data_IF_757632333621
#
_entry.id   IF_757632333621
#
_cell.length_a   1.000
_cell.length_b   1.000
_cell.length_c   1.000
_cell.angle_alpha   90.00
_cell.angle_beta   90.00
_cell.angle_gamma   90.00
#
_symmetry.space_group_name_H-M   'P 1'
#
loop_
_entity.id
_entity.type
_entity.pdbx_description
1 polymer ?
#
# COMPACT_ATOMS: atom_id res chain seq x y z
N UNK A 1 -2.51 2.88 33.47
CA UNK A 1 -2.68 3.98 32.79
C UNK A 1 -3.83 3.77 31.50
N UNK A 2 -4.88 2.78 31.77
CA UNK A 2 -5.88 2.24 30.64
C UNK A 2 -6.76 2.32 30.95
N UNK A 3 -7.29 3.43 31.99
CA UNK A 3 -8.80 4.13 32.24
C UNK A 3 -8.51 5.73 32.34
N UNK A 4 -8.43 6.31 31.27
CA UNK A 4 -8.30 7.87 31.44
C UNK A 4 -9.27 8.53 30.77
N UNK A 5 -10.77 8.78 31.04
CA UNK A 5 -11.55 9.89 30.01
C UNK A 5 -10.34 11.15 29.57
N UNK A 6 -10.20 10.92 28.36
CA UNK A 6 -9.11 12.10 27.62
C UNK A 6 -10.04 13.21 27.64
N UNK A 7 -9.49 14.56 27.76
CA UNK A 7 -10.48 15.71 27.93
C UNK A 7 -11.17 16.42 26.55
N UNK A 8 -12.36 16.20 27.07
CA UNK A 8 -13.72 16.34 25.25
C UNK A 8 -13.04 16.83 24.47
N UNK A 9 -12.09 18.03 24.53
CA UNK A 9 -10.97 19.00 23.46
C UNK A 9 -10.24 18.29 22.74
N UNK A 10 -9.84 16.96 23.26
CA UNK A 10 -8.75 16.29 22.59
C UNK A 10 -9.58 15.33 21.46
N UNK A 11 -10.51 15.33 21.94
CA UNK A 11 -12.15 13.84 22.15
C UNK A 11 -12.36 14.96 20.25
N UNK A 12 -12.95 16.18 20.61
CA UNK A 12 -13.56 16.87 19.85
C UNK A 12 -12.59 17.99 18.43
N UNK A 13 -11.48 17.51 18.32
CA UNK A 13 -10.64 17.75 17.73
C UNK A 13 -10.78 17.88 16.39
N UNK A 14 -10.85 18.46 14.70
CA UNK A 14 -11.51 18.05 14.02
C UNK A 14 -10.75 17.02 13.35
N UNK A 15 -9.97 16.40 13.65
CA UNK A 15 -8.73 15.42 13.35
C UNK A 15 -9.63 13.65 14.14
N UNK A 16 -9.93 13.91 15.28
CA UNK A 16 -10.54 12.81 15.55
C UNK A 16 -12.48 12.49 15.28
N UNK A 17 -12.73 13.63 15.31
CA UNK A 17 -14.55 13.32 14.81
C UNK A 17 -14.90 13.31 13.66
N UNK A 18 -14.17 13.42 12.88
CA UNK A 18 -14.17 13.92 11.22
C UNK A 18 -13.67 12.80 10.14
N UNK A 19 -12.56 11.85 10.32
CA UNK A 19 -11.65 11.51 9.64
C UNK A 19 -11.72 9.93 9.50
N UNK A 20 -13.14 9.17 9.20
CA UNK A 20 -13.21 8.08 9.05
C UNK A 20 -12.67 6.94 7.23
N UNK A 21 -11.89 6.56 7.33
CA UNK A 21 -10.90 6.15 8.24
C UNK A 21 -9.09 6.41 8.64
N UNK A 22 -8.32 5.66 9.05
CA UNK A 22 -7.60 6.12 9.75
C UNK A 22 -6.17 5.75 8.10
N UNK A 23 -6.47 7.01 7.63
CA UNK A 23 -5.16 7.29 6.56
C UNK A 23 -3.59 6.70 6.30
N UNK A 24 -3.47 7.40 7.31
CA UNK A 24 -1.95 6.91 8.29
C UNK A 24 -1.78 5.29 8.04
N UNK A 25 -2.78 5.04 8.97
CA UNK A 25 -3.43 3.19 8.62
C UNK A 25 -2.90 2.37 7.17
N UNK A 26 -3.90 2.92 6.99
CA UNK A 26 -4.40 2.31 5.03
C UNK A 26 -3.19 2.55 4.44
N UNK A 27 -2.11 3.80 4.52
CA UNK A 27 -1.02 3.72 3.49
C UNK A 27 0.51 3.18 4.01
N UNK A 28 0.73 2.65 5.55
CA UNK A 28 1.63 1.84 5.81
C UNK A 28 1.39 0.75 5.80
N UNK A 29 -0.36 0.09 5.80
CA UNK A 29 -0.37 -1.57 5.32
C UNK A 29 -0.46 -1.84 4.04
N UNK A 30 -0.91 -0.77 2.95
CA UNK A 30 -0.77 -0.85 1.59
C UNK A 30 0.62 -1.14 1.18
N UNK A 31 1.53 0.05 1.83
CA UNK A 31 3.23 0.07 1.15
C UNK A 31 3.37 -1.35 1.86
N UNK A 32 3.33 -1.94 3.12
CA UNK A 32 4.09 -3.11 3.80
C UNK A 32 3.36 -4.01 2.79
N UNK A 33 2.00 -4.54 2.14
CA UNK A 33 1.64 -5.62 1.13
C UNK A 33 2.08 -5.52 0.01
N UNK A 34 2.08 -4.15 -0.46
CA UNK A 34 2.51 -4.23 -1.72
C UNK A 34 3.98 -4.56 -2.15
N UNK A 35 5.07 -4.33 -0.83
CA UNK A 35 6.43 -4.32 -1.21
C UNK A 35 6.55 -5.92 -0.65
N UNK A 36 5.94 -6.43 0.49
CA UNK A 36 5.91 -7.94 0.37
C UNK A 36 5.44 -8.59 -1.42
N UNK A 37 4.16 -7.98 -1.60
CA UNK A 37 4.04 -9.02 -3.20
C UNK A 37 5.50 -8.50 -4.04
N UNK A 38 5.55 -7.47 -4.04
CA UNK A 38 7.08 -7.15 -4.80
C UNK A 38 7.68 -8.25 -4.72
N UNK A 39 8.36 -8.64 -3.82
CA UNK A 39 9.50 -9.44 -3.66
C UNK A 39 9.23 -11.05 -3.56
N UNK A 40 7.88 -10.68 -3.30
CA UNK A 40 7.40 -12.65 -3.78
C UNK A 40 7.88 -12.29 -4.99
N UNK A 41 7.24 -11.40 -6.16
CA UNK A 41 7.44 -11.79 -7.61
C UNK A 41 9.23 -11.95 -8.23
N UNK A 42 10.15 -11.34 -7.69
CA UNK A 42 11.58 -11.14 -7.28
C UNK A 42 12.36 -12.88 -7.03
N UNK A 43 11.04 -13.51 -6.60
CA UNK A 43 11.50 -14.99 -6.39
C UNK A 43 12.39 -14.69 -4.78
N UNK A 44 11.93 -13.99 -3.90
CA UNK A 44 12.76 -13.88 -2.79
C UNK A 44 12.00 -13.82 -1.50
N UNK A 45 11.08 -15.00 -1.67
CA UNK A 45 10.28 -15.43 -0.18
C UNK A 45 10.56 -15.05 0.76
N UNK A 46 11.79 -15.36 1.17
CA UNK A 46 12.88 -15.20 2.42
C UNK A 46 12.05 -13.60 3.36
N UNK A 47 12.39 -12.55 2.22
CA UNK A 47 12.87 -11.02 2.00
C UNK A 47 11.37 -10.77 2.31
N UNK A 48 10.34 -11.31 1.47
CA UNK A 48 8.81 -10.86 1.35
C UNK A 48 8.47 -10.63 2.64
N UNK A 49 8.53 -12.13 3.91
CA UNK A 49 7.72 -12.54 4.47
C UNK A 49 8.40 -11.33 6.11
N UNK A 50 9.74 -11.14 5.91
CA UNK A 50 10.63 -10.58 6.37
C UNK A 50 10.02 -8.79 6.49
N UNK A 51 9.79 -8.40 5.30
CA UNK A 51 9.39 -7.13 5.03
C UNK A 51 7.84 -7.20 5.54
N UNK A 52 6.81 -8.07 5.22
CA UNK A 52 5.57 -8.14 6.17
C UNK A 52 5.57 -8.08 7.20
N UNK A 53 6.33 -8.94 7.79
CA UNK A 53 6.81 -8.91 9.59
C UNK A 53 6.76 -7.83 10.42
N UNK A 54 8.02 -7.04 9.52
CA UNK A 54 8.40 -5.23 10.06
C UNK A 54 7.62 -4.57 9.68
N UNK A 55 6.76 -4.34 8.62
CA UNK A 55 6.18 -3.54 7.95
C UNK A 55 4.76 -3.32 8.87
N UNK A 56 4.05 -4.73 9.09
CA UNK A 56 3.02 -5.10 10.02
C UNK A 56 3.26 -4.44 11.39
N UNK A 57 4.65 -4.32 11.90
CA UNK A 57 4.90 -4.13 13.22
C UNK A 57 5.05 -2.70 13.19
N UNK A 58 5.40 -2.15 12.32
CA UNK A 58 5.66 -0.55 11.88
C UNK A 58 3.90 0.25 11.97
N UNK A 59 3.05 -0.57 10.79
CA UNK A 59 1.47 -0.14 10.99
C UNK A 59 1.11 -0.55 12.17
N UNK A 60 1.43 -1.13 12.98
CA UNK A 60 0.72 -1.70 14.15
C UNK A 60 1.02 -0.24 15.17
N UNK A 61 2.39 0.39 15.31
CA UNK A 61 3.07 1.00 16.07
C UNK A 61 2.33 2.47 15.57
N UNK A 62 2.25 2.36 14.40
CA UNK A 62 1.40 3.70 14.06
C UNK A 62 -0.36 3.85 14.09
N UNK A 63 -0.79 2.97 14.12
CA UNK A 63 -2.35 2.38 14.85
C UNK A 63 -2.29 2.83 16.25
N UNK A 64 -1.39 2.62 17.15
CA UNK A 64 -1.01 2.57 18.55
C UNK A 64 -1.25 3.87 18.48
N UNK A 65 -0.26 4.76 18.10
CA UNK A 65 0.17 6.07 18.23
C UNK A 65 -0.81 6.87 17.99
N UNK A 66 -1.58 6.47 16.41
CA UNK A 66 -2.96 7.59 16.57
C UNK A 66 -4.00 7.26 17.44
N UNK A 67 -4.10 5.91 17.87
CA UNK A 67 -5.41 6.08 19.02
C UNK A 67 -4.73 6.95 20.31
N UNK A 68 -3.58 6.89 20.69
CA UNK A 68 -2.90 6.99 22.12
C UNK A 68 -3.17 8.35 21.93
N UNK A 69 -2.91 9.21 20.43
CA UNK A 69 -3.24 10.98 20.72
C UNK A 69 -4.60 11.45 20.79
N UNK A 70 -5.15 10.18 20.64
CA UNK A 70 -7.17 10.09 20.57
C UNK A 70 -7.40 10.88 18.88
N UNK A 71 -6.57 10.75 17.96
CA UNK A 71 -7.20 10.84 16.51
C UNK A 71 -7.79 10.41 15.81
N UNK A 72 -7.86 9.23 16.23
CA UNK A 72 -8.38 7.99 15.44
C UNK A 72 -9.41 6.85 16.49
N UNK A 73 -10.40 6.33 16.25
CA UNK A 73 -11.03 5.05 17.08
C UNK A 73 -10.22 4.19 16.58
N UNK A 74 -9.96 3.28 17.15
CA UNK A 74 -9.89 1.80 17.23
C UNK A 74 -10.57 0.93 15.57
N UNK A 75 -11.60 1.29 15.46
CA UNK A 75 -12.69 0.95 14.71
C UNK A 75 -11.73 1.39 12.91
N UNK A 76 -11.38 2.68 13.26
CA UNK A 76 -10.83 3.56 11.93
C UNK A 76 -9.37 2.90 11.57
N UNK A 77 -8.84 2.29 12.55
CA UNK A 77 -7.45 1.54 12.36
C UNK A 77 -7.95 0.34 11.62
N UNK A 78 -8.24 -0.47 12.64
CA UNK A 78 -9.36 -1.62 11.35
C UNK A 78 -9.29 -1.56 9.99
N UNK A 79 -10.49 -0.69 9.94
CA UNK A 79 -10.82 0.08 8.69
C UNK A 79 -9.63 0.79 7.75
N UNK A 80 -8.84 1.20 8.20
CA UNK A 80 -7.75 1.76 7.57
C UNK A 80 -7.12 0.78 6.78
N UNK A 81 -6.97 -0.44 7.78
CA UNK A 81 -5.75 -1.49 7.73
C UNK A 81 -6.57 -2.57 6.70
N UNK A 82 -7.78 -2.56 6.87
CA UNK A 82 -8.43 -3.60 5.85
C UNK A 82 -8.26 -2.79 4.52
N UNK A 83 -8.66 -1.83 4.05
CA UNK A 83 -8.76 -1.04 2.97
C UNK A 83 -7.11 -0.91 2.34
N UNK A 84 -6.37 -0.69 3.39
CA UNK A 84 -5.02 -0.55 3.04
C UNK A 84 -4.40 -1.86 2.07
N UNK A 85 -4.59 -3.18 2.99
CA UNK A 85 -4.75 -4.53 2.36
C UNK A 85 -5.38 -4.66 0.85
N UNK A 86 -6.23 -4.24 1.06
CA UNK A 86 -7.18 -4.21 -0.46
C UNK A 86 -6.36 -3.99 -1.57
N UNK A 87 -5.71 -2.45 -0.99
CA UNK A 87 -4.97 -1.40 -1.84
C UNK A 87 -3.53 -2.10 -2.64
N UNK A 88 -3.14 -2.63 -1.29
CA UNK A 88 -1.57 -3.00 -1.28
C UNK A 88 -1.40 -4.22 -2.10
N UNK A 89 -2.85 -5.31 -1.83
CA UNK A 89 -3.28 -6.23 -2.94
C UNK A 89 -3.53 -6.01 -4.20
N UNK A 90 -4.53 -5.16 -4.81
CA UNK A 90 -5.17 -4.90 -5.98
C UNK A 90 -4.25 -3.99 -7.29
N UNK A 91 -3.56 -2.97 -6.28
CA UNK A 91 -2.97 -2.32 -7.09
C UNK A 91 -1.54 -3.32 -7.84
N UNK A 92 -0.76 -3.70 -7.24
CA UNK A 92 0.07 -5.01 -7.97
C UNK A 92 -0.60 -6.02 -8.06
N UNK A 93 -1.39 -6.44 -8.44
CA UNK A 93 -1.93 -7.13 -9.17
C UNK A 93 -2.64 -6.96 -10.09
N UNK A 94 -3.07 -5.34 -10.71
CA UNK A 94 -3.00 -5.15 -11.83
C UNK A 94 -1.90 -4.38 -12.49
N UNK A 95 -0.65 -3.91 -11.61
CA UNK A 95 0.53 -3.64 -12.17
C UNK A 95 1.62 -4.94 -12.81
N UNK A 96 1.15 -6.46 -12.41
CA UNK A 96 1.58 -7.62 -12.39
C UNK A 96 0.94 -8.00 -14.19
N UNK A 97 -0.28 -7.38 -14.05
CA UNK A 97 -1.37 -7.90 -15.39
C UNK A 97 -0.72 -7.48 -16.74
N UNK A 98 0.87 -7.64 -17.03
CA UNK A 98 1.38 -7.09 -18.06
C UNK A 98 1.37 -8.75 -19.10
N UNK A 99 0.21 -8.80 -19.25
CA UNK A 99 0.52 -9.62 -20.69
C UNK A 99 1.26 -8.84 -21.72
N UNK A 100 2.35 -9.68 -21.94
CA UNK A 100 3.87 -9.42 -22.97
C UNK A 100 2.70 -9.38 -23.92
N UNK A 101 2.76 -8.79 -24.65
CA UNK A 101 1.70 -8.43 -25.88
C UNK A 101 2.73 -9.47 -26.99
N UNK A 102 1.51 -9.96 -27.43
CA UNK A 102 2.05 -11.18 -27.73
C UNK A 102 2.81 -10.50 -28.97
N UNK A 103 3.04 -9.61 -29.66
CA UNK A 103 3.94 -8.69 -30.43
C UNK A 103 4.13 -7.41 -29.64
N UNK A 104 5.10 -7.07 -29.64
CA UNK A 104 5.80 -5.82 -29.82
C UNK A 104 6.03 -5.24 -30.77
N UNK A 105 5.76 -3.65 -30.96
CA UNK A 105 5.93 -2.81 -32.33
C UNK A 105 6.74 -1.96 -31.73
N UNK A 106 8.31 -1.90 -31.85
CA UNK A 106 9.07 -0.99 -31.35
C UNK A 106 9.71 -0.06 -33.16
N UNK A 107 8.91 1.75 -32.80
CA UNK A 107 9.61 2.42 -33.93
C UNK A 107 10.78 2.48 -33.50
N UNK A 108 11.76 2.97 -34.95
CA UNK A 108 13.16 2.99 -34.76
C UNK A 108 13.05 4.00 -36.00
N UNK A 109 13.55 5.42 -35.45
CA UNK A 109 13.92 6.55 -36.14
C UNK A 109 15.25 7.18 -36.58
N UNK A 110 15.45 6.91 -37.78
CA UNK A 110 16.36 7.54 -38.21
C UNK A 110 16.12 9.08 -38.84
N UNK A 111 17.23 10.06 -39.47
CA UNK A 111 17.50 11.13 -39.45
C UNK A 111 16.46 11.31 -40.98
N UNK A 112 16.98 10.53 -41.72
CA UNK A 112 16.01 10.29 -42.80
C UNK A 112 14.90 9.01 -43.45
N UNK A 113 14.62 8.17 -42.25
CA UNK A 113 13.55 7.21 -42.13
C UNK A 113 13.42 6.83 -40.83
N UNK A 114 11.68 6.38 -40.60
CA UNK A 114 11.57 5.71 -40.32
C UNK A 114 10.81 4.44 -40.01
N UNK A 115 11.01 3.31 -39.30
CA UNK A 115 10.48 2.01 -39.56
C UNK A 115 10.17 1.68 -37.96
N UNK A 116 9.39 0.51 -38.42
CA UNK A 116 8.43 -0.51 -37.24
C UNK A 116 8.81 -1.71 -37.25
N UNK A 117 9.92 -1.87 -36.34
CA UNK A 117 9.89 -3.52 -35.48
C UNK A 117 8.93 -3.95 -34.81
N UNK A 118 8.65 -5.41 -35.48
CA UNK A 118 7.56 -5.73 -35.12
C UNK A 118 7.90 -7.57 -34.14
N UNK A 119 8.47 -7.40 -32.78
CA UNK A 119 9.06 -8.21 -32.52
C UNK A 119 8.12 -9.18 -31.46
N UNK A 120 7.99 -10.69 -31.78
CA UNK A 120 6.91 -11.54 -30.99
C UNK A 120 7.72 -12.62 -30.61
N UNK A 121 7.48 -13.54 -29.54
CA UNK A 121 7.71 -15.11 -29.32
C UNK A 121 6.47 -15.56 -29.43
N UNK A 122 6.42 -16.93 -30.34
CA UNK A 122 5.37 -17.76 -30.23
C UNK A 122 5.07 -18.78 -28.94
#
# INVERSE_FOLDING_TARGET
VLTGELPVDERDDANAGRSFFSGHVANTVAATVATTRAFQRLGRPGLAWTMFGVGMAGSTMVGISRVGAGSHFPSDVLVGAAIGAGIGILVPALHGSGRRPTVQAVPIVTDNSAYLSLTGVM
#
